data_IF_568525370509
#
_entry.id   IF_568525370509
#
_cell.length_a   1.000
_cell.length_b   1.000
_cell.length_c   1.000
_cell.angle_alpha   90.00
_cell.angle_beta   90.00
_cell.angle_gamma   90.00
#
_symmetry.space_group_name_H-M   'P 1'
#
loop_
_entity.id
_entity.type
_entity.pdbx_description
1 polymer ?
#
# COMPACT_ATOMS: atom_id res chain seq x y z
N UNK A 1 -3.82 -46.13 26.95
CA UNK A 1 -2.39 -45.92 26.29
C UNK A 1 -3.76 -44.56 25.60
N UNK A 2 -3.36 -42.98 25.79
CA UNK A 2 -4.46 -41.87 25.15
C UNK A 2 -3.57 -41.62 23.97
N UNK A 3 -4.72 -41.96 22.64
CA UNK A 3 -4.72 -42.16 21.14
C UNK A 3 -3.86 -40.74 21.10
N UNK A 4 -3.23 -40.02 20.91
CA UNK A 4 -2.76 -38.31 21.05
C UNK A 4 -3.25 -38.26 19.24
N UNK A 5 -2.72 -39.12 18.50
CA UNK A 5 -2.86 -39.06 17.10
C UNK A 5 -4.63 -38.90 16.82
N UNK A 6 -5.68 -39.60 18.21
CA UNK A 6 -6.60 -39.29 17.58
C UNK A 6 -7.30 -38.09 18.17
N UNK A 7 -6.76 -37.39 19.19
CA UNK A 7 -6.58 -36.49 19.52
C UNK A 7 -6.37 -34.91 18.52
N UNK A 8 -5.25 -35.11 17.97
CA UNK A 8 -4.51 -34.19 17.21
C UNK A 8 -5.15 -34.39 15.89
N UNK A 9 -5.98 -35.54 15.15
CA UNK A 9 -6.82 -35.63 13.94
C UNK A 9 -8.03 -34.99 14.36
N UNK A 10 -8.55 -35.41 15.12
CA UNK A 10 -9.98 -34.65 15.61
C UNK A 10 -9.93 -33.00 16.12
N UNK A 11 -8.39 -32.40 16.66
CA UNK A 11 -8.33 -31.30 16.46
C UNK A 11 -8.38 -30.30 14.85
N UNK A 12 -7.47 -30.95 14.01
CA UNK A 12 -7.26 -31.14 12.80
C UNK A 12 -8.52 -30.58 12.18
N UNK A 13 -9.21 -31.87 12.41
CA UNK A 13 -10.56 -32.03 11.29
C UNK A 13 -11.97 -30.62 12.19
N UNK A 14 -11.46 -30.01 13.16
CA UNK A 14 -12.65 -28.85 13.34
C UNK A 14 -12.27 -27.83 12.37
N UNK A 15 -13.26 -27.23 11.40
CA UNK A 15 -13.35 -26.71 10.57
C UNK A 15 -12.96 -25.34 11.24
N UNK A 16 -11.87 -24.67 11.03
CA UNK A 16 -11.11 -23.44 10.97
C UNK A 16 -12.46 -22.24 10.90
N UNK A 17 -13.07 -21.60 12.07
CA UNK A 17 -14.04 -21.02 12.11
C UNK A 17 -13.26 -19.81 10.83
N UNK A 18 -13.95 -20.13 9.61
CA UNK A 18 -13.48 -19.23 8.29
C UNK A 18 -13.53 -17.62 9.34
N UNK A 19 -12.38 -17.20 8.80
CA UNK A 19 -11.47 -15.74 9.53
C UNK A 19 -12.42 -14.71 8.21
N UNK A 20 -13.73 -14.62 8.87
CA UNK A 20 -14.18 -13.72 8.02
C UNK A 20 -13.93 -12.19 7.83
N UNK A 21 -13.30 -12.64 6.23
CA UNK A 21 -12.47 -11.42 5.44
C UNK A 21 -13.16 -10.42 5.77
N UNK A 22 -12.90 -9.05 5.82
CA UNK A 22 -13.06 -8.15 6.77
C UNK A 22 -13.25 -7.61 5.93
N UNK A 23 -14.45 -7.25 4.59
CA UNK A 23 -14.59 -6.63 3.29
C UNK A 23 -14.22 -4.83 3.89
N UNK A 24 -13.09 -4.37 3.71
CA UNK A 24 -12.70 -3.38 3.50
C UNK A 24 -13.51 -2.45 2.63
N UNK A 25 -14.03 -1.68 3.14
CA UNK A 25 -14.72 -0.77 1.93
C UNK A 25 -13.50 0.25 1.70
N UNK A 26 -13.42 -0.43 -0.05
CA UNK A 26 -12.50 0.71 -0.75
C UNK A 26 -12.89 1.99 -0.85
N UNK A 27 -11.78 2.84 -0.18
CA UNK A 27 -11.94 4.26 -0.37
C UNK A 27 -12.11 4.40 -2.13
N UNK A 28 -13.53 5.31 -2.24
CA UNK A 28 -13.48 6.30 -3.40
C UNK A 28 -12.45 6.77 -3.95
N UNK A 29 -12.53 7.02 -5.15
CA UNK A 29 -11.14 7.55 -5.95
C UNK A 29 -11.43 9.16 -6.23
N UNK A 30 -11.29 10.11 -4.94
CA UNK A 30 -11.75 11.35 -5.29
C UNK A 30 -11.51 11.84 -6.74
N UNK A 31 -10.82 11.55 -7.68
CA UNK A 31 -10.66 11.93 -9.64
C UNK A 31 -12.02 10.97 -10.05
N UNK A 32 -12.59 10.13 -9.84
CA UNK A 32 -13.61 9.30 -10.07
C UNK A 32 -14.74 9.68 -9.87
N UNK A 33 -15.05 10.72 -11.53
CA UNK A 33 -16.45 11.51 -10.86
C UNK A 33 -18.30 10.72 -11.65
N UNK A 34 -18.84 10.81 -11.57
CA UNK A 34 -20.34 10.26 -11.86
C UNK A 34 -20.50 9.53 -13.50
N UNK A 35 -20.03 10.77 -14.37
CA UNK A 35 -19.51 10.66 -15.46
C UNK A 35 -18.37 9.40 -15.67
N UNK A 36 -17.42 9.21 -15.15
CA UNK A 36 -16.48 8.55 -15.52
C UNK A 36 -17.16 7.17 -15.11
N UNK A 37 -18.43 6.67 -14.21
CA UNK A 37 -19.04 5.74 -13.50
C UNK A 37 -19.64 4.94 -14.62
N UNK A 38 -20.71 5.91 -15.08
CA UNK A 38 -21.75 5.79 -16.32
C UNK A 38 -21.03 5.67 -17.49
N UNK A 39 -20.18 5.95 -17.68
CA UNK A 39 -19.42 5.34 -19.34
C UNK A 39 -18.44 4.07 -18.91
N UNK A 40 -18.20 3.69 -17.52
CA UNK A 40 -17.75 2.19 -17.07
C UNK A 40 -19.27 1.38 -16.97
N UNK A 41 -19.94 1.84 -16.48
CA UNK A 41 -21.34 1.08 -16.35
C UNK A 41 -21.93 0.85 -17.86
N UNK A 42 -22.17 1.85 -18.73
CA UNK A 42 -22.29 1.36 -20.30
C UNK A 42 -21.54 0.33 -20.96
N UNK A 43 -19.84 0.60 -20.55
CA UNK A 43 -19.11 -0.40 -20.90
C UNK A 43 -19.13 -1.58 -20.95
N UNK A 44 -19.42 -1.91 -19.35
CA UNK A 44 -19.60 -3.19 -18.67
C UNK A 44 -21.12 -3.79 -19.47
N UNK A 45 -21.60 -3.07 -19.61
CA UNK A 45 -23.04 -3.51 -20.98
C UNK A 45 -23.32 -3.98 -21.96
N UNK A 46 -21.98 -3.44 -22.77
CA UNK A 46 -22.15 -3.52 -24.17
C UNK A 46 -20.79 -4.48 -24.24
N UNK A 47 -20.44 -4.87 -23.10
CA UNK A 47 -19.30 -6.10 -22.72
C UNK A 47 -20.02 -7.46 -22.79
N UNK A 48 -20.76 -7.02 -21.89
CA UNK A 48 -21.40 -8.40 -21.81
C UNK A 48 -22.71 -8.75 -22.97
N UNK A 49 -23.17 -7.55 -23.84
CA UNK A 49 -24.03 -7.81 -24.92
C UNK A 49 -22.86 -8.71 -26.00
N UNK A 50 -21.54 -8.37 -26.29
CA UNK A 50 -20.55 -8.38 -27.01
C UNK A 50 -20.49 -10.06 -26.46
N UNK A 51 -20.38 -10.55 -25.34
CA UNK A 51 -19.87 -12.15 -24.84
C UNK A 51 -21.32 -13.00 -25.41
N UNK A 52 -22.29 -12.22 -26.17
CA UNK A 52 -23.08 -12.97 -26.06
C UNK A 52 -23.28 -13.08 -27.93
N UNK A 53 -22.98 -11.99 -28.74
CA UNK A 53 -23.13 -11.64 -29.70
C UNK A 53 -21.30 -11.39 -30.50
N UNK A 54 -20.70 -12.48 -30.56
CA UNK A 54 -19.09 -12.09 -30.82
C UNK A 54 -19.06 -11.11 -32.02
N UNK A 55 -19.73 -11.93 -33.07
CA UNK A 55 -19.62 -11.60 -34.49
C UNK A 55 -20.28 -10.21 -34.81
N UNK A 56 -20.64 -9.74 -33.68
CA UNK A 56 -21.50 -8.20 -34.42
C UNK A 56 -20.16 -7.19 -34.14
N UNK A 57 -20.15 -6.50 -35.86
CA UNK A 57 -19.04 -6.15 -36.06
C UNK A 57 -19.89 -4.29 -35.39
N UNK A 58 -20.87 -3.98 -35.21
CA UNK A 58 -21.05 -2.72 -34.64
C UNK A 58 -21.17 -2.59 -33.55
N UNK A 59 -21.74 -3.61 -32.83
CA UNK A 59 -21.38 -4.12 -31.25
C UNK A 59 -19.78 -3.84 -30.93
N UNK A 60 -18.72 -4.56 -31.63
CA UNK A 60 -17.61 -4.48 -31.38
C UNK A 60 -16.95 -2.52 -31.56
N UNK A 61 -17.18 -2.26 -32.97
CA UNK A 61 -17.14 -0.82 -32.88
C UNK A 61 -17.86 0.27 -31.82
N UNK A 62 -18.23 0.09 -31.42
CA UNK A 62 -19.39 0.63 -30.32
C UNK A 62 -18.48 0.49 -28.88
N UNK A 63 -18.32 -1.10 -28.86
CA UNK A 63 -17.56 -1.31 -27.64
C UNK A 63 -15.98 -0.28 -27.49
N UNK A 64 -15.29 -0.37 -28.46
CA UNK A 64 -14.15 0.02 -28.70
C UNK A 64 -14.29 1.36 -28.79
N UNK A 65 -14.81 2.17 -29.30
CA UNK A 65 -15.35 3.45 -29.25
C UNK A 65 -15.25 4.27 -28.37
N UNK A 66 -16.27 3.61 -27.17
CA UNK A 66 -16.14 3.46 -25.76
C UNK A 66 -15.46 3.25 -24.89
N UNK A 67 -14.87 2.32 -25.13
CA UNK A 67 -13.26 2.20 -24.61
C UNK A 67 -12.23 3.36 -24.56
N UNK A 68 -12.31 3.59 -25.76
CA UNK A 68 -11.29 4.77 -26.21
C UNK A 68 -11.48 5.84 -25.54
N UNK A 69 -12.84 6.47 -25.90
CA UNK A 69 -13.26 7.53 -24.97
C UNK A 69 -13.21 7.58 -23.23
N UNK A 70 -13.17 6.58 -22.84
CA UNK A 70 -13.50 6.42 -21.11
C UNK A 70 -12.00 6.10 -20.75
N UNK A 71 -11.09 5.78 -21.45
CA UNK A 71 -9.77 5.67 -21.09
C UNK A 71 -9.24 6.92 -21.30
N UNK A 72 -9.53 8.29 -22.46
CA UNK A 72 -8.98 9.70 -22.62
C UNK A 72 -9.69 9.80 -21.34
N UNK A 73 -10.62 10.30 -21.13
CA UNK A 73 -11.23 11.17 -19.45
C UNK A 73 -10.68 10.38 -18.36
N UNK A 74 -10.89 9.42 -18.35
CA UNK A 74 -10.05 8.63 -17.33
C UNK A 74 -8.72 9.39 -16.87
N UNK A 75 -7.92 9.56 -17.83
CA UNK A 75 -6.48 9.42 -18.14
C UNK A 75 -6.30 11.34 -17.61
N UNK A 76 -7.16 12.30 -18.43
CA UNK A 76 -7.41 13.46 -18.23
C UNK A 76 -8.06 14.02 -16.59
N UNK A 77 -8.92 13.42 -16.05
CA UNK A 77 -9.54 13.55 -14.87
C UNK A 77 -8.53 13.65 -13.75
N UNK A 78 -7.73 12.23 -13.83
CA UNK A 78 -6.67 11.58 -13.25
C UNK A 78 -5.33 12.95 -13.25
N UNK A 79 -5.27 13.36 -14.64
CA UNK A 79 -3.99 14.36 -14.15
C UNK A 79 -3.88 15.57 -13.68
N UNK A 80 -5.82 15.93 -14.40
CA UNK A 80 -6.25 17.38 -13.61
C UNK A 80 -5.93 17.28 -12.28
N UNK A 81 -6.66 16.39 -11.75
CA UNK A 81 -7.28 16.37 -10.11
C UNK A 81 -5.13 16.54 -9.19
N UNK A 82 -4.59 15.57 -9.80
CA UNK A 82 -3.29 15.72 -9.63
C UNK A 82 -2.38 17.12 -9.85
N UNK A 83 -2.48 17.69 -10.44
CA UNK A 83 -2.49 18.90 -11.01
C UNK A 83 -3.23 20.32 -10.15
N UNK A 84 -4.15 20.23 -9.73
CA UNK A 84 -4.99 20.80 -8.88
C UNK A 84 -4.44 20.56 -7.19
N UNK A 85 -4.08 19.45 -6.98
CA UNK A 85 -3.44 18.57 -6.07
C UNK A 85 -1.96 19.64 -5.55
N UNK A 86 -0.66 19.31 -7.00
CA UNK A 86 0.05 20.38 -6.88
C UNK A 86 0.17 21.38 -6.86
N UNK A 87 -1.29 22.32 -7.23
CA UNK A 87 -1.12 24.07 -7.47
C UNK A 87 -1.73 24.53 -6.05
N UNK A 88 -2.22 23.54 -5.25
CA UNK A 88 -2.92 23.80 -3.93
C UNK A 88 -1.65 23.35 -2.99
N UNK A 89 -1.19 22.77 -2.97
CA UNK A 89 0.22 22.21 -2.38
C UNK A 89 1.08 23.73 -2.43
N UNK A 90 1.67 23.76 -3.54
CA UNK A 90 2.40 25.02 -4.08
C UNK A 90 1.94 26.07 -3.59
N UNK A 91 0.76 26.59 -3.41
CA UNK A 91 -0.02 27.84 -2.47
C UNK A 91 -0.13 27.65 -1.24
N UNK A 92 -0.41 26.43 -0.82
CA UNK A 92 -0.11 26.16 0.93
C UNK A 92 0.69 26.06 1.69
N UNK A 93 1.74 26.17 1.14
CA UNK A 93 3.30 25.53 1.87
C UNK A 93 3.76 27.31 2.71
N UNK A 94 3.63 28.30 1.87
CA UNK A 94 3.64 29.35 2.51
C UNK A 94 2.70 30.16 3.59
N UNK A 95 1.34 29.58 2.73
CA UNK A 95 0.25 30.30 3.99
C UNK A 95 -0.36 29.48 4.49
N UNK A 96 -0.28 28.48 5.01
CA UNK A 96 -0.57 27.52 5.88
C UNK A 96 -0.32 25.55 5.82
N UNK A 97 0.79 25.64 6.61
CA UNK A 97 1.69 24.25 6.48
C UNK A 97 0.60 23.33 7.44
N UNK A 98 -0.18 23.38 7.70
CA UNK A 98 -1.22 22.45 8.44
C UNK A 98 -1.87 21.75 7.47
N UNK A 99 -2.38 22.50 6.67
CA UNK A 99 -3.37 22.03 5.13
C UNK A 99 -2.58 21.30 4.28
N UNK A 100 -1.55 22.00 4.28
CA UNK A 100 -0.20 21.22 3.31
C UNK A 100 0.07 19.78 4.04
N UNK A 101 0.18 19.46 5.01
CA UNK A 101 0.29 18.45 5.56
C UNK A 101 -0.82 17.02 5.57
N UNK A 102 -1.97 17.94 5.47
CA UNK A 102 -3.36 16.91 5.65
C UNK A 102 -3.32 16.31 4.26
N UNK A 103 -3.09 17.82 3.22
CA UNK A 103 -3.08 16.71 1.80
C UNK A 103 -1.93 15.61 1.40
N UNK A 104 -0.65 16.33 2.20
CA UNK A 104 0.01 15.28 1.98
C UNK A 104 -0.01 13.83 2.08
N UNK A 105 -0.79 14.04 3.51
CA UNK A 105 -1.01 12.17 4.47
C UNK A 105 -2.14 12.09 3.26
N UNK A 106 -3.23 12.60 2.79
CA UNK A 106 -4.27 12.15 1.91
C UNK A 106 -4.12 11.52 0.93
N UNK A 107 -2.62 11.82 0.59
CA UNK A 107 -2.11 11.46 -0.96
C UNK A 107 -1.55 9.98 -0.62
N UNK A 108 -0.88 10.09 0.87
CA UNK A 108 0.42 8.92 0.71
C UNK A 108 -0.69 7.39 1.33
N UNK A 109 -2.22 7.52 2.02
CA UNK A 109 -2.83 6.95 1.94
C UNK A 109 -3.64 6.31 0.77
N UNK A 110 -3.84 7.35 -0.44
CA UNK A 110 -4.68 6.75 -1.55
C UNK A 110 -4.03 5.78 -2.72
N UNK A 111 -2.39 5.73 -2.34
CA UNK A 111 -1.49 4.65 -2.78
C UNK A 111 -0.87 3.70 -1.69
N UNK A 112 -1.33 3.42 -0.68
CA UNK A 112 -1.64 2.52 0.22
C UNK A 112 -2.05 1.26 0.10
N UNK A 113 -2.34 0.69 -1.10
CA UNK A 113 -2.26 -0.38 -1.86
C UNK A 113 -1.10 -0.99 -1.88
N UNK A 114 -0.35 -0.93 -0.77
CA UNK A 114 1.36 -1.31 -0.48
C UNK A 114 1.32 -2.55 -1.64
N UNK A 115 2.47 -1.54 -2.55
CA UNK A 115 3.22 -2.45 -2.93
C UNK A 115 4.96 -2.22 -2.23
N UNK A 116 4.26 -3.57 -0.75
CA UNK A 116 5.75 -3.35 -0.35
C UNK A 116 6.82 -3.76 -1.40
N UNK A 117 7.37 -2.25 -2.02
CA UNK A 117 8.87 -2.63 -2.79
C UNK A 117 9.79 -3.10 -1.49
N UNK A 118 10.35 -4.55 -1.95
CA UNK A 118 11.20 -5.35 -1.14
C UNK A 118 12.31 -4.94 -0.79
N UNK A 119 13.04 -3.87 -0.52
CA UNK A 119 14.63 -3.52 -0.38
C UNK A 119 14.63 -4.62 0.83
N UNK A 120 15.54 -5.19 0.68
CA UNK A 120 15.54 -6.50 1.61
C UNK A 120 16.61 -5.62 2.51
N UNK A 121 17.04 -5.88 4.21
CA UNK A 121 17.84 -5.34 4.74
C UNK A 121 19.11 -4.95 4.70
N UNK A 122 19.43 -5.90 3.63
CA UNK A 122 21.10 -6.17 3.07
C UNK A 122 21.43 -4.57 2.03
N UNK A 123 20.23 -4.38 1.28
CA UNK A 123 20.06 -4.01 -0.22
C UNK A 123 20.85 -2.05 0.74
N UNK A 124 19.46 -1.63 1.80
CA UNK A 124 19.54 -1.04 2.61
C UNK A 124 21.14 -0.54 3.17
N UNK A 125 21.32 -1.73 3.99
CA UNK A 125 22.20 -2.03 4.95
C UNK A 125 23.64 -1.34 4.09
N UNK A 126 23.50 -2.30 2.79
CA UNK A 126 24.43 -1.72 1.91
C UNK A 126 24.70 -0.22 1.04
N UNK A 127 23.23 0.71 0.97
CA UNK A 127 23.01 2.16 0.84
C UNK A 127 24.03 2.69 1.74
N UNK A 128 23.64 2.53 2.91
CA UNK A 128 24.08 3.16 4.25
C UNK A 128 25.48 2.82 4.59
N UNK A 129 25.84 1.97 4.40
CA UNK A 129 27.84 1.79 4.13
C UNK A 129 28.21 2.59 3.01
N UNK A 130 27.73 2.75 2.33
CA UNK A 130 27.65 3.71 0.39
C UNK A 130 27.76 5.36 1.44
N UNK A 131 26.89 5.73 1.87
CA UNK A 131 26.89 7.12 1.85
C UNK A 131 28.00 7.13 3.27
N UNK A 132 27.96 6.78 4.52
CA UNK A 132 29.39 6.63 5.16
C UNK A 132 30.80 6.51 5.08
N UNK A 133 30.68 6.02 3.61
CA UNK A 133 32.12 6.39 3.08
C UNK A 133 32.45 7.45 2.76
N UNK A 134 31.27 8.12 1.95
CA UNK A 134 31.33 9.25 1.10
C UNK A 134 31.94 10.61 2.02
N UNK A 135 31.34 10.34 3.60
CA UNK A 135 31.52 11.36 4.26
C UNK A 135 33.12 11.32 4.99
N UNK A 136 34.27 11.63 4.84
CA UNK A 136 35.15 11.48 5.82
C UNK A 136 35.54 12.16 6.84
N UNK A 137 34.15 12.10 8.14
CA UNK A 137 33.90 12.36 9.31
C UNK A 137 33.42 10.98 9.86
N UNK A 138 34.51 11.30 11.20
CA UNK A 138 34.33 9.97 12.06
C UNK A 138 32.68 9.80 12.72
N UNK A 139 32.26 7.89 12.14
CA UNK A 139 31.09 7.57 12.33
C UNK A 139 31.04 7.54 13.54
N UNK A 140 30.02 8.94 13.98
CA UNK A 140 28.93 9.03 15.25
C UNK A 140 28.38 7.85 15.83
N UNK A 141 27.75 6.60 14.18
CA UNK A 141 27.37 5.57 14.49
C UNK A 141 28.07 4.36 15.20
N UNK A 142 28.97 4.40 14.92
CA UNK A 142 30.00 3.43 15.45
C UNK A 142 30.09 3.53 17.34
N UNK A 143 30.15 4.98 17.59
CA UNK A 143 30.09 5.07 19.02
C UNK A 143 28.86 4.77 19.84
N UNK A 144 27.70 4.85 19.26
CA UNK A 144 26.54 4.29 19.12
C UNK A 144 26.35 3.37 19.92
N UNK A 145 27.01 2.47 18.94
CA UNK A 145 26.21 0.68 19.11
C UNK A 145 27.61 0.09 20.21
N UNK A 146 28.82 0.74 20.36
CA UNK A 146 29.93 0.85 21.00
C UNK A 146 29.55 0.51 22.65
N UNK A 147 28.27 2.04 23.33
CA UNK A 147 27.95 2.55 23.98
C UNK A 147 26.71 1.40 24.82
N UNK A 148 25.88 0.62 24.07
CA UNK A 148 24.88 -0.19 24.02
C UNK A 148 25.14 -1.52 24.38
N UNK A 149 26.36 -1.87 23.98
CA UNK A 149 27.14 -3.29 24.39
C UNK A 149 28.05 -3.54 25.64
N UNK A 150 28.49 -1.98 25.68
CA UNK A 150 29.08 -2.16 27.27
C UNK A 150 28.30 -1.55 28.76
N UNK A 151 27.05 -1.66 28.06
CA UNK A 151 26.22 -1.33 29.52
C UNK A 151 26.25 -2.99 30.37
N UNK A 152 27.02 -3.03 30.77
CA UNK A 152 27.48 -4.03 32.45
C UNK A 152 25.86 -4.90 32.58
N UNK A 153 26.26 -6.32 32.62
CA UNK A 153 25.69 -7.21 33.41
C UNK A 153 25.86 -7.05 34.58
N UNK A 154 25.04 -5.83 35.82
CA UNK A 154 25.20 -6.05 37.25
C UNK A 154 25.03 -7.50 37.73
N UNK A 155 25.81 -8.30 39.04
CA UNK A 155 25.77 -9.44 39.35
C UNK A 155 24.69 -8.76 40.58
N UNK A 156 23.73 -9.67 40.76
CA UNK A 156 22.96 -9.48 41.81
C UNK A 156 22.43 -11.14 41.50
N UNK A 157 22.47 -12.04 42.79
CA UNK A 157 21.93 -13.15 43.14
C UNK A 157 22.34 -13.08 44.54
N UNK A 158 22.15 -12.55 45.95
CA UNK A 158 21.82 -12.96 47.40
C UNK A 158 21.45 -14.51 47.46
N UNK A 159 22.15 -15.29 48.31
CA UNK A 159 21.48 -16.45 48.68
C UNK A 159 22.30 -16.35 50.10
N UNK A 160 21.65 -16.06 50.95
CA UNK A 160 21.43 -16.47 52.22
C UNK A 160 20.90 -17.48 52.41
N UNK A 161 21.91 -18.64 53.34
CA UNK A 161 21.50 -19.98 54.16
C UNK A 161 22.48 -20.21 55.01
N UNK A 162 21.78 -20.19 56.18
CA UNK A 162 22.23 -20.65 57.76
C UNK A 162 23.55 -20.71 58.12
#
# INVERSE_FOLDING_TARGET
MNNCILEAANISLKARKGVMRKNNKKKKKPWFTPDLHEMKTSLDYLSKQLAFRPFDNQLRHKCFCLSKQYNKLRKERRRNHFKDIVNKMKNLSTKNPKQFWEIVNTLKFCDSEKEEIPITPSVLLDHFKELNKVSGEKSLINDYFKNCLNTTIIPNGTDIND
#
